data_IF_780288035116
#
_entry.id   IF_780288035116
#
_cell.length_a   1.000
_cell.length_b   1.000
_cell.length_c   1.000
_cell.angle_alpha   90.00
_cell.angle_beta   90.00
_cell.angle_gamma   90.00
#
_symmetry.space_group_name_H-M   'P 1'
#
loop_
_entity.id
_entity.type
_entity.pdbx_description
1 polymer ?
#
# COMPACT_ATOMS: atom_id res chain seq x y z
N UNK A 1 -7.80 14.19 -3.63
CA UNK A 1 -7.60 13.62 -2.46
C UNK A 1 -5.63 13.54 -2.09
N UNK A 2 -5.69 13.14 -1.16
CA UNK A 2 -4.21 13.00 -0.72
C UNK A 2 -3.77 11.58 0.50
N UNK A 3 -3.56 10.83 0.04
CA UNK A 3 -3.09 9.59 0.67
C UNK A 3 -1.52 9.77 0.99
N UNK A 4 -1.36 9.03 2.07
CA UNK A 4 0.11 8.73 2.64
C UNK A 4 0.30 7.17 2.85
N UNK A 5 1.43 6.90 2.33
CA UNK A 5 2.21 5.40 1.98
C UNK A 5 3.44 5.54 3.36
N UNK A 6 3.16 4.41 3.92
CA UNK A 6 4.20 4.15 5.32
C UNK A 6 5.04 2.76 4.48
N UNK A 7 6.04 2.92 5.06
CA UNK A 7 6.66 1.53 4.83
C UNK A 7 7.82 1.47 6.06
N UNK A 8 7.74 0.28 6.97
CA UNK A 8 8.70 -0.27 7.69
C UNK A 8 9.40 -1.47 7.69
N UNK A 9 10.97 -1.76 8.05
CA UNK A 9 11.68 -2.60 7.93
C UNK A 9 12.10 -3.29 9.34
N UNK A 10 12.73 -4.11 9.37
CA UNK A 10 12.78 -4.80 10.27
C UNK A 10 13.95 -5.72 9.65
N UNK A 11 15.20 -6.02 10.21
CA UNK A 11 16.48 -6.83 9.92
C UNK A 11 17.15 -7.44 11.35
N UNK A 12 16.81 -8.65 11.11
CA UNK A 12 17.79 -9.44 11.74
C UNK A 12 19.01 -9.45 11.70
N UNK A 13 19.99 -8.81 12.50
CA UNK A 13 21.44 -8.66 12.32
C UNK A 13 22.13 -9.66 13.25
N UNK A 14 21.52 -10.35 14.34
CA UNK A 14 22.11 -11.29 15.12
C UNK A 14 22.76 -12.63 13.99
N UNK A 15 24.22 -13.06 14.70
CA UNK A 15 24.37 -14.39 14.11
C UNK A 15 23.12 -15.83 14.87
N UNK A 16 23.43 -16.37 13.64
CA UNK A 16 22.07 -17.84 14.05
C UNK A 16 21.58 -18.29 13.26
N UNK A 17 20.26 -18.44 13.63
CA UNK A 17 19.12 -19.36 12.30
C UNK A 17 18.33 -17.68 11.73
N UNK A 18 17.97 -16.73 12.19
CA UNK A 18 17.16 -15.32 11.70
C UNK A 18 18.92 -14.77 10.81
N UNK A 19 20.00 -15.08 11.36
CA UNK A 19 20.62 -13.77 10.52
C UNK A 19 20.13 -13.21 9.00
N UNK A 20 20.34 -12.60 8.84
CA UNK A 20 19.84 -11.89 7.02
C UNK A 20 18.33 -12.50 7.33
N UNK A 21 17.58 -12.38 7.89
CA UNK A 21 15.77 -12.31 8.29
C UNK A 21 15.70 -10.59 8.19
N UNK A 22 14.93 -10.52 7.20
CA UNK A 22 14.17 -9.19 7.21
C UNK A 22 12.38 -9.22 7.64
N UNK A 23 11.55 -8.36 8.31
CA UNK A 23 10.35 -8.29 7.84
C UNK A 23 10.10 -6.96 7.32
N UNK A 24 9.37 -7.00 6.00
CA UNK A 24 8.98 -5.36 6.18
C UNK A 24 7.04 -5.77 5.99
N UNK A 25 6.45 -4.69 6.30
CA UNK A 25 5.38 -4.26 6.61
C UNK A 25 5.35 -2.64 5.83
N UNK A 26 4.41 -2.80 4.67
CA UNK A 26 3.68 -1.29 3.63
C UNK A 26 2.10 -1.47 4.59
N UNK A 27 2.44 -0.08 4.33
CA UNK A 27 0.38 0.47 4.33
C UNK A 27 0.70 1.60 3.34
N UNK A 28 -0.36 1.20 2.15
CA UNK A 28 -0.56 2.47 1.14
C UNK A 28 -1.92 2.52 1.77
N UNK A 29 -2.15 4.01 1.21
CA UNK A 29 -3.33 5.17 1.60
C UNK A 29 -4.11 4.90 2.94
N UNK A 30 -2.82 5.25 3.66
CA UNK A 30 -2.99 4.65 5.47
C UNK A 30 -4.08 5.53 5.99
N UNK A 31 -4.58 6.61 5.55
CA UNK A 31 -5.88 7.10 5.79
C UNK A 31 -7.58 6.63 5.38
N UNK A 32 -6.96 5.80 4.12
CA UNK A 32 -8.34 5.12 3.33
C UNK A 32 -9.38 5.95 2.90
N UNK A 33 -8.21 6.89 2.04
CA UNK A 33 -9.08 8.10 1.52
C UNK A 33 -9.27 7.92 0.08
N UNK A 34 -10.77 7.64 -0.50
CA UNK A 34 -11.16 7.74 -1.26
C UNK A 34 -10.83 8.85 -2.94
N UNK A 35 -11.08 8.05 -4.08
CA UNK A 35 -10.71 9.07 -5.20
C UNK A 35 -11.68 10.12 -4.83
N UNK A 36 -11.18 11.21 -5.15
CA UNK A 36 -12.43 12.52 -5.14
C UNK A 36 -13.47 12.28 -7.00
N UNK A 37 -14.47 12.12 -6.82
CA UNK A 37 -15.33 12.56 -7.48
C UNK A 37 -15.35 13.69 -8.70
N UNK A 38 -15.51 12.89 -10.05
CA UNK A 38 -15.79 13.48 -11.24
C UNK A 38 -17.27 13.85 -11.36
N UNK A 39 -17.34 14.40 -12.15
CA UNK A 39 -18.75 14.22 -12.98
C UNK A 39 -19.17 13.52 -13.88
N UNK A 40 -19.86 12.61 -14.08
CA UNK A 40 -21.17 12.03 -14.83
C UNK A 40 -22.29 12.43 -15.68
N UNK A 41 -22.11 11.57 -16.83
CA UNK A 41 -23.47 12.01 -17.51
C UNK A 41 -24.22 10.69 -17.52
N UNK A 42 -23.99 9.34 -17.52
CA UNK A 42 -24.28 8.53 -17.35
C UNK A 42 -24.54 7.57 -15.83
N UNK A 43 -25.32 7.10 -15.61
CA UNK A 43 -25.17 6.30 -14.30
C UNK A 43 -24.64 5.45 -13.90
N UNK A 44 -23.91 4.93 -14.85
CA UNK A 44 -23.15 3.77 -14.98
C UNK A 44 -21.62 3.99 -15.29
N UNK A 45 -21.44 5.25 -15.39
CA UNK A 45 -19.88 5.73 -15.76
C UNK A 45 -19.19 6.00 -14.03
N UNK A 46 -18.05 5.12 -14.32
CA UNK A 46 -17.49 5.21 -13.15
C UNK A 46 -17.45 6.88 -12.73
N UNK A 47 -17.91 7.43 -11.57
CA UNK A 47 -17.54 8.63 -10.75
C UNK A 47 -15.79 9.27 -10.60
N UNK A 48 -15.23 8.52 -11.00
CA UNK A 48 -13.84 8.87 -10.69
C UNK A 48 -12.84 9.13 -11.96
N UNK A 49 -11.02 9.60 -11.85
CA UNK A 49 -10.52 9.24 -12.93
C UNK A 49 -9.67 7.84 -13.00
N UNK A 50 -10.68 7.22 -13.18
CA UNK A 50 -9.96 5.37 -13.10
C UNK A 50 -8.56 5.13 -14.31
N UNK A 51 -8.27 6.26 -14.65
CA UNK A 51 -6.89 5.88 -15.98
C UNK A 51 -5.98 6.46 -14.70
N UNK A 52 -6.10 7.30 -13.65
CA UNK A 52 -4.96 8.11 -13.19
C UNK A 52 -5.01 7.29 -11.77
N UNK A 53 -6.12 6.85 -10.77
CA UNK A 53 -6.69 6.34 -9.38
C UNK A 53 -7.30 5.26 -9.50
N UNK A 54 -6.21 4.42 -8.30
CA UNK A 54 -6.84 3.21 -8.16
C UNK A 54 -8.44 3.63 -7.39
N UNK A 55 -9.13 2.47 -6.97
CA UNK A 55 -10.23 3.02 -6.47
C UNK A 55 -9.93 1.60 -5.02
N UNK A 56 -8.65 1.45 -5.24
CA UNK A 56 -8.41 0.35 -3.60
C UNK A 56 -8.40 1.17 -2.96
N UNK A 57 -8.57 0.99 -1.69
CA UNK A 57 -8.99 2.19 -0.38
C UNK A 57 -7.57 1.88 0.29
N UNK A 58 -7.60 1.08 1.59
CA UNK A 58 -6.27 1.00 2.54
C UNK A 58 -5.50 -0.17 2.02
N UNK A 59 -4.24 -0.49 1.93
CA UNK A 59 -4.14 -1.68 1.18
C UNK A 59 -2.82 -1.91 2.50
N UNK A 60 -2.32 -3.27 2.96
CA UNK A 60 -1.28 -3.62 3.73
C UNK A 60 -0.91 -5.30 3.01
N UNK A 61 0.56 -4.84 3.03
CA UNK A 61 1.48 -5.81 2.38
C UNK A 61 2.36 -6.09 3.61
N UNK A 62 2.84 -7.23 3.94
CA UNK A 62 3.61 -8.19 4.58
C UNK A 62 4.49 -8.70 3.91
N UNK A 63 5.76 -8.77 4.09
CA UNK A 63 7.17 -9.58 3.14
C UNK A 63 8.31 -10.13 4.32
N UNK A 64 8.40 -11.23 3.91
CA UNK A 64 9.88 -11.88 4.71
C UNK A 64 10.63 -11.97 4.11
N UNK A 65 11.71 -11.87 4.55
CA UNK A 65 13.20 -11.88 3.06
C UNK A 65 13.84 -12.51 4.32
N UNK A 66 14.80 -13.33 3.42
CA UNK A 66 15.70 -13.94 4.10
C UNK A 66 17.20 -13.65 2.86
N UNK A 67 18.17 -13.27 3.24
CA UNK A 67 19.57 -13.56 2.64
C UNK A 67 20.46 -14.82 3.29
N UNK A 68 20.87 -15.50 2.88
CA UNK A 68 21.70 -16.65 3.00
C UNK A 68 23.50 -16.16 2.61
#
# INVERSE_FOLDING_TARGET
>A
MTTVDVNGIYAFRQSGALHGLEFSLGVRNLFNAPPDTINTTQPYDVSYDSVNYSPMGRMISVAVRKRW
#
